data_IF_346205057510
#
_entry.id   IF_346205057510
#
_cell.length_a   1.000
_cell.length_b   1.000
_cell.length_c   1.000
_cell.angle_alpha   90.00
_cell.angle_beta   90.00
_cell.angle_gamma   90.00
#
_symmetry.space_group_name_H-M   'P 1'
#
loop_
_entity.id
_entity.type
_entity.pdbx_description
1 polymer ?
#
# COMPACT_ATOMS: atom_id res chain seq x y z
N UNK A 1 -11.40 -8.34 -82.19
CA UNK A 1 -11.30 -6.72 -81.13
C UNK A 1 -9.79 -7.55 -80.15
N UNK A 2 -8.94 -7.55 -80.38
CA UNK A 2 -7.99 -7.72 -79.40
C UNK A 2 -7.88 -6.93 -78.17
N UNK A 3 -8.05 -7.17 -76.80
CA UNK A 3 -7.46 -6.98 -75.70
C UNK A 3 -6.31 -7.05 -75.46
N UNK A 4 -5.44 -5.22 -75.46
CA UNK A 4 -4.09 -5.00 -75.23
C UNK A 4 -4.00 -5.57 -73.62
N UNK A 5 -3.51 -6.45 -73.23
CA UNK A 5 -3.04 -6.80 -72.24
C UNK A 5 -1.86 -5.76 -71.52
N UNK A 6 -2.03 -4.92 -71.14
CA UNK A 6 -0.63 -4.02 -70.92
C UNK A 6 0.12 -4.57 -69.59
N UNK A 7 0.69 -5.42 -69.27
CA UNK A 7 1.43 -5.71 -68.30
C UNK A 7 2.52 -4.59 -67.49
N UNK A 8 2.17 -4.84 -65.79
CA UNK A 8 2.91 -3.86 -64.86
C UNK A 8 4.22 -3.62 -65.77
N UNK A 9 4.63 -2.17 -65.58
CA UNK A 9 5.99 -2.18 -65.78
C UNK A 9 6.57 -2.21 -64.50
N UNK A 10 8.14 -2.76 -64.84
CA UNK A 10 8.85 -2.77 -63.70
C UNK A 10 9.07 -1.54 -62.69
N UNK A 11 9.19 -0.84 -63.13
CA UNK A 11 8.80 0.62 -62.20
C UNK A 11 8.13 1.10 -61.79
N UNK A 12 7.05 0.63 -62.05
CA UNK A 12 5.20 0.72 -61.36
C UNK A 12 5.44 -0.28 -60.01
N UNK A 13 5.84 -1.08 -60.34
CA UNK A 13 5.83 -2.51 -59.21
C UNK A 13 7.53 -1.68 -57.93
N UNK A 14 8.50 -1.18 -58.68
CA UNK A 14 9.03 -0.60 -57.98
C UNK A 14 8.63 0.78 -56.94
N UNK A 15 7.70 1.50 -57.55
CA UNK A 15 7.01 2.48 -56.86
C UNK A 15 6.24 1.82 -55.48
N UNK A 16 5.46 0.93 -56.27
CA UNK A 16 4.11 0.31 -55.35
C UNK A 16 5.11 -0.51 -54.38
N UNK A 17 6.45 -0.74 -54.26
CA UNK A 17 6.93 -1.10 -53.22
C UNK A 17 7.67 -0.73 -52.37
N UNK A 18 7.76 0.45 -52.67
CA UNK A 18 8.52 1.52 -52.28
C UNK A 18 7.11 2.47 -51.00
N UNK A 19 6.13 2.50 -51.78
CA UNK A 19 4.54 2.93 -51.25
C UNK A 19 4.10 2.08 -49.66
N UNK A 20 4.72 0.54 -50.26
CA UNK A 20 4.15 -0.41 -49.25
C UNK A 20 5.09 -0.71 -48.23
N UNK A 21 6.69 0.38 -48.38
CA UNK A 21 7.23 -0.24 -47.18
C UNK A 21 7.08 1.03 -46.20
N UNK A 22 6.50 2.08 -46.97
CA UNK A 22 6.11 3.48 -45.92
C UNK A 22 5.03 3.02 -45.51
N UNK A 23 4.19 2.25 -45.91
CA UNK A 23 2.49 2.49 -45.29
C UNK A 23 2.91 1.06 -44.23
N UNK A 24 3.66 0.11 -44.21
CA UNK A 24 4.36 -0.92 -43.17
C UNK A 24 4.80 -0.12 -41.97
N UNK A 25 5.38 0.57 -42.37
CA UNK A 25 6.06 1.63 -41.11
C UNK A 25 5.70 2.20 -40.59
N UNK A 26 4.16 2.84 -40.96
CA UNK A 26 3.20 3.93 -40.70
C UNK A 26 2.20 2.56 -39.31
N UNK A 27 2.01 1.69 -40.09
CA UNK A 27 1.22 0.54 -39.55
C UNK A 27 2.25 0.09 -38.11
N UNK A 28 3.24 -0.37 -38.27
CA UNK A 28 4.12 -0.77 -37.77
C UNK A 28 4.11 0.26 -36.15
N UNK A 29 4.48 1.72 -35.99
CA UNK A 29 4.53 2.65 -35.45
C UNK A 29 3.37 2.63 -34.43
N UNK A 30 2.45 2.87 -35.46
CA UNK A 30 0.50 2.95 -34.50
C UNK A 30 0.91 1.61 -33.90
N UNK A 31 1.07 0.27 -33.88
CA UNK A 31 0.85 -0.74 -33.13
C UNK A 31 1.92 -0.91 -31.79
N UNK A 32 3.13 -0.09 -32.20
CA UNK A 32 4.31 0.25 -31.11
C UNK A 32 2.96 1.14 -29.91
N UNK A 33 2.98 1.98 -30.59
CA UNK A 33 2.30 3.39 -29.29
C UNK A 33 1.29 2.50 -28.64
N UNK A 34 0.56 1.79 -29.31
CA UNK A 34 -1.06 0.95 -28.82
C UNK A 34 0.08 -0.01 -27.92
N UNK A 35 0.86 -0.79 -28.37
CA UNK A 35 1.40 -2.00 -27.25
C UNK A 35 2.09 -1.09 -26.18
N UNK A 36 2.39 0.07 -26.43
CA UNK A 36 3.27 0.35 -25.14
C UNK A 36 2.14 1.18 -24.31
N UNK A 37 1.13 1.54 -24.85
CA UNK A 37 0.14 1.93 -23.50
C UNK A 37 -0.94 1.01 -23.06
N UNK A 38 -0.99 -0.34 -23.56
CA UNK A 38 -1.50 -1.72 -23.30
C UNK A 38 -0.79 -2.03 -21.74
N UNK A 39 0.67 -2.43 -22.20
CA UNK A 39 1.70 -2.45 -21.13
C UNK A 39 1.36 -1.52 -20.03
N UNK A 40 1.70 0.11 -20.11
CA UNK A 40 1.71 0.58 -19.53
C UNK A 40 0.30 0.81 -18.43
N UNK A 41 -1.04 0.51 -19.30
CA UNK A 41 -2.34 0.61 -18.60
C UNK A 41 -2.62 -0.65 -17.35
N UNK A 42 -1.99 -2.12 -18.20
CA UNK A 42 -1.99 -3.43 -17.34
C UNK A 42 -1.10 -3.29 -16.25
N UNK A 43 0.05 -2.34 -16.26
CA UNK A 43 1.01 -1.95 -15.12
C UNK A 43 -0.12 -1.37 -13.96
N UNK A 44 -0.59 -0.12 -14.62
CA UNK A 44 -1.03 0.10 -13.88
C UNK A 44 -2.38 -0.05 -13.20
N UNK A 45 -2.86 -1.16 -13.71
CA UNK A 45 -4.10 -2.05 -12.88
C UNK A 45 -3.10 -3.06 -11.70
N UNK A 46 -1.96 -3.34 -12.03
CA UNK A 46 -1.70 -4.46 -11.18
C UNK A 46 -1.50 -3.12 -10.07
N UNK A 47 -0.40 -2.30 -10.09
CA UNK A 47 -0.21 -1.48 -8.94
C UNK A 47 -1.23 -1.35 -8.05
N UNK A 48 -2.48 -0.50 -8.97
CA UNK A 48 -3.44 -0.34 -8.15
C UNK A 48 -4.48 -1.40 -7.44
N UNK A 49 -4.26 -2.60 -7.84
CA UNK A 49 -4.46 -4.04 -7.10
C UNK A 49 -3.87 -4.12 -5.47
N UNK A 50 -2.77 -4.09 -6.10
CA UNK A 50 -1.84 -4.37 -4.94
C UNK A 50 -2.19 -3.33 -3.39
N UNK A 51 -2.27 -1.96 -3.96
CA UNK A 51 -2.54 -0.35 -3.18
C UNK A 51 -3.72 -0.85 -2.60
N UNK A 52 -5.10 -1.19 -3.56
CA UNK A 52 -6.75 -1.62 -2.39
C UNK A 52 -6.42 -2.59 -1.84
N UNK A 53 -5.55 -3.86 -2.13
CA UNK A 53 -5.54 -4.81 -0.82
C UNK A 53 -4.65 -4.66 0.42
N UNK A 54 -3.65 -3.47 -0.14
CA UNK A 54 -3.21 -3.38 1.53
C UNK A 54 -3.97 -2.17 2.29
N UNK A 55 -4.70 -1.33 1.77
CA UNK A 55 -5.85 -0.39 1.84
C UNK A 55 -6.79 -0.87 2.28
N UNK A 56 -7.50 -2.32 1.97
CA UNK A 56 -8.60 -3.05 2.55
C UNK A 56 -7.98 -3.81 3.63
N UNK A 57 -6.39 -4.06 3.70
CA UNK A 57 -6.12 -4.91 5.25
C UNK A 57 -6.16 -3.24 6.34
N UNK A 58 -5.55 -2.40 5.98
CA UNK A 58 -5.26 -1.39 6.74
C UNK A 58 -7.09 -0.60 7.26
N UNK A 59 -7.83 -0.46 6.46
CA UNK A 59 -9.09 0.02 7.20
C UNK A 59 -9.78 -1.50 7.28
N UNK A 60 -9.44 -2.82 7.68
CA UNK A 60 -10.08 -3.65 8.50
C UNK A 60 -9.51 -3.97 9.77
N UNK A 61 -8.44 -3.11 10.19
CA UNK A 61 -7.59 -3.17 11.41
C UNK A 61 -8.10 -1.74 12.03
N UNK A 62 -7.87 -0.69 11.18
CA UNK A 62 -8.38 0.91 11.66
C UNK A 62 -9.69 0.54 12.04
N UNK A 63 -10.86 0.23 11.20
CA UNK A 63 -12.47 -0.07 11.75
C UNK A 63 -12.35 -0.99 12.95
N UNK A 64 -11.25 -1.68 13.19
CA UNK A 64 -11.16 -2.93 14.31
C UNK A 64 -10.55 -2.35 15.68
N UNK A 65 -10.14 -1.18 15.75
CA UNK A 65 -9.32 -0.72 16.59
C UNK A 65 -10.01 -0.33 18.06
N UNK A 66 -9.98 -0.74 18.83
CA UNK A 66 -10.59 -0.29 20.73
C UNK A 66 -9.10 0.48 21.44
N UNK A 67 -9.57 1.02 21.98
CA UNK A 67 -8.81 1.87 22.98
C UNK A 67 -8.21 0.87 23.85
N UNK A 68 -6.47 1.06 24.39
CA UNK A 68 -6.23 -0.63 25.51
C UNK A 68 -6.53 -0.09 26.76
N UNK A 69 -6.40 1.14 27.24
CA UNK A 69 -6.98 2.03 28.50
C UNK A 69 -7.18 2.94 28.26
N UNK A 70 -7.75 3.95 29.32
CA UNK A 70 -8.09 5.17 29.26
C UNK A 70 -7.05 5.64 28.89
N UNK A 71 -5.80 5.94 29.08
CA UNK A 71 -4.59 7.18 28.66
C UNK A 71 -4.28 6.80 26.95
N UNK A 72 -4.69 5.89 26.44
CA UNK A 72 -3.89 5.70 25.31
C UNK A 72 -5.21 5.56 24.15
N UNK A 73 -5.03 6.27 23.11
CA UNK A 73 -5.04 6.23 22.25
C UNK A 73 -5.78 5.03 21.43
N UNK A 74 -6.69 4.59 20.94
CA UNK A 74 -7.03 3.16 20.03
C UNK A 74 -6.06 2.66 18.80
N UNK A 75 -5.58 4.25 18.22
CA UNK A 75 -4.66 4.67 16.78
C UNK A 75 -3.49 5.39 17.65
N UNK A 76 -2.17 5.03 17.22
CA UNK A 76 -1.35 6.13 17.56
C UNK A 76 -0.51 6.04 16.12
N UNK A 77 -0.34 7.30 15.58
CA UNK A 77 0.94 7.92 14.88
C UNK A 77 2.23 8.22 15.16
N UNK A 78 3.06 7.49 14.77
CA UNK A 78 4.76 7.83 15.24
C UNK A 78 4.93 9.18 14.75
N UNK A 79 5.69 9.83 15.65
CA UNK A 79 5.98 11.25 15.42
C UNK A 79 7.74 11.17 14.84
N UNK A 80 8.37 10.52 15.30
CA UNK A 80 9.20 10.37 14.84
C UNK A 80 10.28 8.65 15.28
N UNK A 81 10.77 8.13 14.70
CA UNK A 81 10.77 6.78 16.15
C UNK A 81 12.37 5.78 15.18
N UNK A 82 13.35 6.17 15.92
CA UNK A 82 14.82 5.05 15.14
C UNK A 82 14.98 6.08 13.60
N UNK A 83 14.78 5.11 12.85
CA UNK A 83 15.35 5.51 11.43
C UNK A 83 13.72 5.69 10.64
N UNK A 84 12.61 5.92 11.36
CA UNK A 84 11.46 6.42 10.95
C UNK A 84 11.21 7.90 11.07
N UNK A 85 10.81 8.64 10.25
CA UNK A 85 10.01 10.14 10.80
C UNK A 85 8.98 9.69 10.47
N UNK A 86 8.32 11.28 11.12
CA UNK A 86 6.84 11.48 11.32
C UNK A 86 5.76 10.57 10.41
N UNK A 87 5.01 10.11 10.42
CA UNK A 87 4.15 9.18 9.98
C UNK A 87 4.64 8.23 9.06
N UNK A 88 5.94 7.50 9.30
CA UNK A 88 5.91 6.52 9.01
C UNK A 88 5.85 4.80 9.35
N UNK A 89 4.88 5.18 10.94
CA UNK A 89 4.97 4.18 11.38
C UNK A 89 3.19 4.46 12.40
N UNK A 90 3.12 3.51 12.62
CA UNK A 90 1.12 3.95 13.05
C UNK A 90 1.05 2.28 13.93
N UNK A 91 0.69 2.47 15.06
CA UNK A 91 0.22 1.74 16.28
C UNK A 91 -1.01 1.61 16.06
N UNK A 92 -1.70 0.29 15.82
CA UNK A 92 -3.53 -0.24 16.12
C UNK A 92 -3.68 -0.85 17.33
N UNK A 93 -4.27 -0.66 18.24
CA UNK A 93 -4.69 -1.61 19.15
C UNK A 93 -6.03 -2.06 19.03
N UNK A 94 -5.97 -3.71 19.29
CA UNK A 94 -7.37 -4.71 18.97
C UNK A 94 -7.71 -5.25 20.06
N UNK A 95 -9.18 -5.29 20.86
CA UNK A 95 -9.36 -6.07 21.27
C UNK A 95 -10.99 -7.36 20.91
N UNK A 96 -10.21 -8.34 21.21
CA UNK A 96 -11.69 -9.36 20.52
C UNK A 96 -12.06 -10.23 21.47
N UNK A 97 -13.32 -10.10 21.85
CA UNK A 97 -13.58 -11.43 22.96
C UNK A 97 -14.18 -12.70 22.30
N UNK A 98 -13.06 -13.83 22.52
CA UNK A 98 -13.30 -14.93 22.30
C UNK A 98 -14.70 -16.18 22.73
N UNK A 99 -15.71 -15.80 22.01
CA UNK A 99 -17.28 -16.50 22.53
C UNK A 99 -16.62 -18.02 23.48
N UNK A 100 -15.81 -18.62 22.40
CA UNK A 100 -15.82 -20.37 22.48
C UNK A 100 -15.07 -20.64 24.33
N UNK A 101 -14.28 -19.74 24.01
CA UNK A 101 -13.24 -19.83 25.64
C UNK A 101 -13.93 -18.79 26.70
N UNK A 102 -14.83 -18.10 26.19
CA UNK A 102 -14.91 -16.79 27.45
C UNK A 102 -13.86 -15.52 27.37
N UNK A 103 -12.39 -15.54 26.90
CA UNK A 103 -11.37 -15.15 26.86
C UNK A 103 -11.24 -13.90 26.11
N UNK A 104 -10.85 -12.78 26.47
CA UNK A 104 -10.20 -11.45 26.13
C UNK A 104 -9.51 -11.35 25.85
N UNK A 105 -9.03 -11.26 24.36
CA UNK A 105 -7.59 -10.68 24.05
C UNK A 105 -7.52 -9.70 23.40
N UNK A 106 -6.24 -9.38 23.31
CA UNK A 106 -5.96 -7.66 23.10
C UNK A 106 -4.60 -8.13 21.93
N UNK A 107 -4.39 -7.18 20.82
CA UNK A 107 -3.56 -7.41 20.31
C UNK A 107 -2.85 -5.56 19.99
N UNK A 108 -1.66 -5.47 19.46
CA UNK A 108 -1.38 -4.38 19.17
C UNK A 108 -0.88 -4.32 17.22
N UNK A 109 -1.67 -4.18 16.48
CA UNK A 109 -1.02 -4.31 14.69
C UNK A 109 -0.12 -3.23 14.72
N UNK A 110 1.22 -3.56 14.14
CA UNK A 110 2.21 -2.62 14.01
C UNK A 110 1.94 -2.24 12.34
N UNK A 111 2.38 -0.68 11.83
CA UNK A 111 2.82 -0.74 10.53
C UNK A 111 3.90 0.44 10.37
N UNK A 112 4.48 -0.25 9.11
CA UNK A 112 6.10 0.61 8.92
C UNK A 112 6.55 0.64 8.10
N UNK A 113 6.99 1.31 7.10
CA UNK A 113 8.35 1.56 6.00
C UNK A 113 9.32 0.59 7.02
N UNK A 114 9.89 -0.10 6.07
CA UNK A 114 11.00 -0.94 6.16
C UNK A 114 12.26 0.14 6.59
N UNK A 115 12.70 -0.12 7.51
CA UNK A 115 13.40 1.10 7.92
C UNK A 115 15.03 1.21 6.61
N UNK A 116 15.50 0.05 6.45
CA UNK A 116 16.56 -0.18 5.07
C UNK A 116 15.93 0.68 4.07
N UNK A 117 14.85 -0.28 3.49
CA UNK A 117 14.23 0.07 2.48
C UNK A 117 13.02 0.70 2.44
N UNK A 118 12.95 2.19 2.37
CA UNK A 118 11.43 2.90 3.13
C UNK A 118 10.86 2.08 1.49
N UNK A 119 10.83 1.52 0.50
CA UNK A 119 9.72 1.67 -0.39
C UNK A 119 8.47 0.20 -0.08
N UNK A 120 9.14 -0.45 0.61
CA UNK A 120 8.12 -1.16 1.39
C UNK A 120 7.45 -1.36 2.65
N UNK A 121 5.88 -0.90 2.65
CA UNK A 121 4.94 -1.05 3.78
C UNK A 121 5.17 -2.17 4.00
N UNK A 122 5.28 -2.11 6.01
CA UNK A 122 5.23 -3.65 6.51
C UNK A 122 3.98 -3.79 7.04
N UNK A 123 3.09 -4.84 7.87
CA UNK A 123 2.35 -5.41 8.57
C UNK A 123 3.00 -5.93 9.85
N UNK A 124 2.88 -6.03 10.75
CA UNK A 124 2.77 -7.01 12.13
C UNK A 124 1.98 -6.86 12.83
N UNK A 125 2.10 -7.82 13.62
CA UNK A 125 0.94 -8.10 15.27
C UNK A 125 1.59 -8.56 16.36
N UNK A 126 1.62 -8.26 17.41
CA UNK A 126 1.67 -9.11 19.00
C UNK A 126 0.21 -9.55 19.54
N UNK A 127 0.11 -10.21 20.01
CA UNK A 127 -0.66 -10.47 21.19
C UNK A 127 -0.56 -9.96 22.74
N UNK A 128 -1.00 -9.65 23.56
CA UNK A 128 -0.77 -9.00 24.75
C UNK A 128 -0.46 -10.27 26.11
N UNK A 129 0.70 -10.43 26.53
CA UNK A 129 0.97 -11.30 27.54
C UNK A 129 0.04 -11.41 28.48
N UNK A 130 -0.37 -10.05 29.10
CA UNK A 130 -1.39 -10.05 29.94
C UNK A 130 -2.99 -10.25 29.98
N UNK A 131 -3.43 -10.46 30.16
CA UNK A 131 -4.81 -10.18 30.88
C UNK A 131 -5.66 -9.18 30.30
N UNK A 132 -4.93 -8.21 30.69
CA UNK A 132 -5.85 -6.83 30.50
C UNK A 132 -4.65 -5.93 29.89
N UNK A 133 -4.44 -5.13 29.33
CA UNK A 133 -3.36 -4.11 28.79
C UNK A 133 -3.15 -3.21 29.87
N UNK A 134 -1.64 -3.09 30.44
CA UNK A 134 -1.54 -2.43 31.58
C UNK A 134 -2.57 -0.58 31.66
N UNK A 135 -2.94 -0.34 32.33
CA UNK A 135 -4.32 0.65 32.84
C UNK A 135 -3.44 1.93 32.96
N UNK A 136 -2.51 2.25 33.42
CA UNK A 136 -2.04 3.52 34.03
C UNK A 136 -0.38 3.73 33.23
N UNK A 137 -0.63 3.48 31.67
CA UNK A 137 0.50 3.69 30.87
C UNK A 137 -0.26 4.66 29.42
N UNK A 138 0.06 5.30 28.90
CA UNK A 138 0.11 5.95 27.67
C UNK A 138 0.46 5.09 26.39
N UNK A 139 1.82 4.44 26.60
CA UNK A 139 1.62 3.24 25.80
C UNK A 139 2.28 1.70 26.19
N UNK A 140 0.99 1.13 26.40
CA UNK A 140 0.80 -0.35 27.03
C UNK A 140 2.01 -1.29 26.26
N UNK A 141 3.29 -1.77 26.66
CA UNK A 141 3.46 -2.75 26.29
C UNK A 141 3.28 -3.80 25.89
N UNK A 142 3.05 -4.82 24.79
CA UNK A 142 2.08 -5.89 24.15
C UNK A 142 3.39 -6.57 24.16
N UNK A 143 4.17 -6.67 23.66
CA UNK A 143 5.59 -7.21 23.62
C UNK A 143 6.37 -6.85 22.04
N UNK A 144 7.10 -7.25 21.93
CA UNK A 144 8.08 -7.26 20.46
C UNK A 144 7.72 -7.46 19.24
N UNK A 145 7.15 -6.87 18.21
CA UNK A 145 6.53 -7.48 16.71
C UNK A 145 8.46 -7.88 15.81
N UNK A 146 8.55 -9.00 15.81
CA UNK A 146 10.01 -9.47 15.61
C UNK A 146 9.80 -9.22 13.93
N UNK A 147 11.27 -8.67 14.14
CA UNK A 147 12.17 -8.06 13.06
C UNK A 147 12.98 -9.28 12.37
N UNK A 148 12.55 -9.82 11.31
CA UNK A 148 13.61 -10.82 10.53
C UNK A 148 13.74 -10.96 9.38
N UNK A 149 15.05 -10.13 9.32
CA UNK A 149 15.49 -9.67 8.01
C UNK A 149 15.90 -10.79 6.73
N UNK A 150 15.30 -12.30 7.24
CA UNK A 150 15.25 -12.90 6.30
C UNK A 150 13.88 -13.35 5.75
N UNK A 151 12.94 -12.84 6.17
CA UNK A 151 11.63 -12.99 6.35
C UNK A 151 10.29 -12.20 6.34
N UNK A 152 10.21 -11.19 5.46
CA UNK A 152 9.42 -10.70 5.14
C UNK A 152 7.49 -10.89 4.27
N UNK A 153 7.63 -12.56 4.22
CA UNK A 153 6.78 -12.57 3.41
C UNK A 153 5.72 -13.60 4.26
N UNK A 154 5.75 -14.23 4.98
CA UNK A 154 4.64 -15.12 6.18
C UNK A 154 4.07 -14.24 7.16
N UNK A 155 4.64 -13.21 7.53
CA UNK A 155 4.29 -12.86 8.94
C UNK A 155 3.88 -13.65 9.81
N UNK A 156 3.92 -14.61 9.88
CA UNK A 156 3.87 -16.20 10.85
C UNK A 156 5.03 -15.40 12.14
N UNK A 157 4.25 -16.01 13.61
CA UNK A 157 5.08 -15.41 14.96
C UNK A 157 4.80 -14.13 15.23
N UNK A 158 4.23 -13.56 14.45
CA UNK A 158 4.16 -12.15 15.06
C UNK A 158 5.47 -11.49 14.55
N UNK A 159 6.05 -11.58 13.02
CA UNK A 159 6.61 -11.13 12.43
C UNK A 159 6.12 -10.17 11.65
N UNK A 160 7.15 -9.05 10.85
CA UNK A 160 6.52 -8.47 9.97
C UNK A 160 6.57 -9.01 8.64
N UNK A 161 5.34 -8.21 8.16
CA UNK A 161 5.21 -8.58 7.02
C UNK A 161 4.86 -7.80 5.97
N UNK A 162 5.48 -7.54 4.20
CA UNK A 162 5.52 -6.29 3.37
C UNK A 162 3.92 -6.90 2.77
N UNK A 163 2.94 -5.70 3.07
CA UNK A 163 1.79 -5.90 2.40
C UNK A 163 1.71 -4.59 1.21
N UNK A 164 2.77 -3.91 1.18
CA UNK A 164 2.85 -2.92 -0.24
C UNK A 164 4.14 -3.22 -0.46
N UNK A 165 4.66 -3.20 -1.78
CA UNK A 165 5.95 -2.94 -2.61
C UNK A 165 6.01 -1.51 -3.20
N UNK A 166 6.83 -1.24 -3.38
CA UNK A 166 7.31 0.02 -4.41
C UNK A 166 6.44 1.56 -4.19
N UNK A 167 6.62 1.62 -3.17
CA UNK A 167 6.18 3.09 -2.27
C UNK A 167 7.36 4.29 -2.25
N UNK A 168 6.79 4.88 -3.44
CA UNK A 168 7.71 6.31 -4.28
C UNK A 168 7.58 7.63 -2.95
N UNK A 169 8.40 7.76 -2.97
CA UNK A 169 8.52 9.34 -2.82
C UNK A 169 9.49 10.29 -3.08
N UNK A 170 8.30 11.46 -3.02
CA UNK A 170 9.65 12.55 -3.86
C UNK A 170 10.91 12.53 -3.48
N UNK A 171 11.91 12.33 -4.64
CA UNK A 171 13.20 12.31 -4.17
C UNK A 171 14.09 13.73 -3.87
N UNK A 172 13.48 13.91 -2.36
CA UNK A 172 14.63 15.17 -1.76
C UNK A 172 13.51 15.70 -0.10
N UNK A 173 12.03 15.17 -0.43
CA UNK A 173 10.81 15.09 0.73
C UNK A 173 11.73 14.62 1.69
N UNK A 174 11.91 15.07 2.99
CA UNK A 174 12.25 14.62 4.41
C UNK A 174 10.81 13.90 5.17
N UNK A 175 9.75 14.84 4.69
CA UNK A 175 8.70 14.16 5.32
C UNK A 175 7.86 13.16 4.64
N UNK A 176 7.99 11.88 4.51
CA UNK A 176 7.28 11.14 4.01
C UNK A 176 6.02 10.91 5.02
N UNK A 177 4.89 11.24 5.68
CA UNK A 177 3.90 11.16 6.42
C UNK A 177 3.31 10.23 5.92
N UNK A 178 2.85 9.05 5.23
CA UNK A 178 1.82 7.92 5.16
C UNK A 178 0.66 7.46 5.64
N UNK A 179 0.82 7.80 6.81
CA UNK A 179 0.35 7.94 8.10
C UNK A 179 -0.28 9.39 8.61
N UNK A 180 -1.00 9.99 8.40
CA UNK A 180 -1.66 11.21 9.42
C UNK A 180 -2.83 11.20 10.30
N UNK A 181 -2.37 11.30 11.64
CA UNK A 181 -3.55 11.64 12.25
C UNK A 181 -4.59 12.98 12.17
N UNK A 182 -5.38 12.93 11.39
CA UNK A 182 -6.76 13.70 10.91
C UNK A 182 -7.76 13.98 11.96
N UNK A 183 -7.77 13.77 12.97
CA UNK A 183 -8.92 13.88 14.25
C UNK A 183 -8.96 15.01 14.89
N UNK A 184 -9.99 15.54 14.60
CA UNK A 184 -10.41 17.51 15.02
C UNK A 184 -10.69 17.28 16.85
N UNK A 185 -11.07 16.37 17.25
CA UNK A 185 -10.67 16.05 19.02
C UNK A 185 -9.56 15.44 19.28
N UNK A 186 -8.73 15.90 19.94
CA UNK A 186 -8.00 14.59 21.04
C UNK A 186 -8.29 14.01 21.68
N UNK A 187 -9.53 14.00 22.34
CA UNK A 187 -10.35 13.21 23.23
C UNK A 187 -11.33 11.96 22.48
N UNK A 188 -10.81 12.83 21.32
CA UNK A 188 -12.54 11.49 20.72
C UNK A 188 -11.87 10.44 20.48
N UNK A 189 -12.50 8.85 20.91
CA UNK A 189 -12.23 7.59 20.69
C UNK A 189 -11.86 7.00 19.82
N UNK A 190 -13.05 7.62 18.52
CA UNK A 190 -12.85 8.27 17.08
C UNK A 190 -11.83 8.24 16.49
N UNK A 191 -10.71 7.82 15.88
CA UNK A 191 -9.96 8.60 15.30
C UNK A 191 -10.08 8.22 13.42
N UNK A 192 -9.55 9.10 12.71
CA UNK A 192 -9.70 9.53 11.69
C UNK A 192 -8.20 9.44 11.12
N UNK A 193 -7.88 8.93 10.30
CA UNK A 193 -6.27 8.42 9.80
C UNK A 193 -6.21 9.06 8.51
N UNK A 194 -5.71 9.98 7.78
CA UNK A 194 -5.45 9.81 6.30
C UNK A 194 -4.33 9.06 6.24
N UNK A 195 -4.60 8.12 4.88
CA UNK A 195 -3.62 7.76 4.42
C UNK A 195 -2.96 7.91 2.90
N UNK A 196 -1.50 8.21 2.50
CA UNK A 196 -1.19 8.62 1.42
C UNK A 196 -0.37 7.78 0.90
N UNK A 197 -0.58 7.20 -0.72
CA UNK A 197 0.33 6.34 -0.98
C UNK A 197 1.11 6.86 -2.40
N UNK A 198 2.15 6.42 -2.74
CA UNK A 198 2.96 6.99 -3.98
C UNK A 198 3.75 6.05 -4.66
N UNK A 199 3.26 4.96 -5.39
CA UNK A 199 3.20 3.89 -5.56
C UNK A 199 3.97 3.46 -6.97
N UNK A 200 4.65 3.08 -7.33
CA UNK A 200 5.24 2.52 -8.68
C UNK A 200 5.23 1.15 -8.91
N UNK A 201 5.62 0.11 -9.93
CA UNK A 201 5.74 -1.32 -10.12
C UNK A 201 7.26 -1.25 -10.39
N UNK A 202 8.03 -2.06 -9.73
CA UNK A 202 9.47 -1.81 -9.01
C UNK A 202 10.27 -2.44 -10.49
N UNK A 203 9.70 -3.17 -11.06
CA UNK A 203 9.82 -3.88 -12.85
C UNK A 203 9.73 -3.05 -13.40
N UNK A 204 8.76 -2.27 -13.49
CA UNK A 204 8.07 -2.08 -15.02
C UNK A 204 7.47 -0.39 -14.45
N UNK A 205 8.56 0.30 -13.76
CA UNK A 205 7.98 1.68 -13.31
C UNK A 205 7.51 2.53 -14.71
N UNK A 206 5.76 3.13 -13.71
CA UNK A 206 5.17 4.01 -14.85
C UNK A 206 6.30 5.19 -14.73
N UNK A 207 5.64 6.07 -15.96
CA UNK A 207 6.23 7.60 -16.22
C UNK A 207 5.69 8.60 -14.95
N UNK A 208 4.20 8.04 -14.83
CA UNK A 208 4.00 8.61 -13.42
C UNK A 208 3.22 7.84 -12.57
N UNK A 209 3.95 7.76 -11.29
CA UNK A 209 3.76 7.08 -10.15
C UNK A 209 1.88 6.49 -9.89
N UNK A 210 1.39 5.81 -9.24
CA UNK A 210 -0.12 5.86 -8.53
C UNK A 210 -0.06 6.25 -7.11
N UNK A 211 -0.69 7.14 -7.15
CA UNK A 211 -1.12 8.41 -5.85
C UNK A 211 -2.13 8.25 -5.69
N UNK A 212 -2.75 7.36 -4.13
CA UNK A 212 -4.10 7.35 -3.79
C UNK A 212 -3.33 8.10 -1.96
N UNK A 213 -5.02 9.11 -1.83
CA UNK A 213 -5.23 9.40 -0.47
C UNK A 213 -6.70 8.45 0.03
N UNK A 214 -6.67 8.26 1.17
CA UNK A 214 -8.10 7.68 1.60
C UNK A 214 -7.42 8.16 3.44
N UNK A 215 -9.07 9.16 3.71
CA UNK A 215 -9.40 9.21 5.23
C UNK A 215 -10.03 7.90 6.00
N UNK A 216 -9.37 6.63 6.75
CA UNK A 216 -10.01 5.95 7.16
C UNK A 216 -10.57 6.32 8.69
N UNK A 217 -11.68 5.41 9.20
CA UNK A 217 -12.04 6.05 10.49
C UNK A 217 -12.38 5.19 11.38
N UNK A 218 -11.62 4.88 12.47
CA UNK A 218 -12.06 3.36 13.80
C UNK A 218 -13.81 3.75 14.06
N UNK A 219 -14.03 2.29 14.47
CA UNK A 219 -15.53 2.25 15.49
C UNK A 219 -14.94 2.98 16.29
N UNK A 220 -16.55 3.26 17.42
CA UNK A 220 -16.27 3.54 18.67
C UNK A 220 -16.66 1.88 19.50
N UNK A 221 -14.95 1.50 19.78
CA UNK A 221 -15.55 0.48 20.67
C UNK A 221 -14.70 0.90 22.33
N UNK A 222 -15.46 -0.03 23.19
CA UNK A 222 -15.53 0.87 24.12
C UNK A 222 -13.83 0.61 24.90
N UNK A 223 -13.52 1.07 26.65
CA UNK A 223 -12.57 0.63 26.87
C UNK A 223 -12.78 -1.14 27.67
N UNK A 224 -11.89 -1.32 27.86
CA UNK A 224 -12.21 -2.95 28.33
C UNK A 224 -12.24 -2.40 30.06
N UNK A 225 -13.24 -3.40 30.26
CA UNK A 225 -13.83 -2.83 31.61
C UNK A 225 -13.47 -4.27 32.59
N UNK A 226 -12.95 -4.42 34.03
CA UNK A 226 -13.11 -5.39 34.58
C UNK A 226 -14.04 -5.95 35.09
#
# INVERSE_FOLDING_TARGET
MKKYNKGFTLIELLIVLSLFVVLLAGIFSIISIVQKSYCSADTRSKVMEKVNLALMVIDKDIRSASKPNKLTNSIIVHSAEGNLSKGQSMDVYYHYHNENDNTDKYYRIGYRLLPIDKSKLQRGWVECTDPIPPVDTAKPFYGEIIDDSTDYESGEGGKWKTILDGVEYEKGSINIEIFEDITEDADSERRTIKVTFVVNDTEKPLKVPVTIEKSLTSRTKGIPTN
#
